data_IF_371307793097
#
_entry.id   IF_371307793097
#
_cell.length_a   1.000
_cell.length_b   1.000
_cell.length_c   1.000
_cell.angle_alpha   90.00
_cell.angle_beta   90.00
_cell.angle_gamma   90.00
#
_symmetry.space_group_name_H-M   'P 1'
#
loop_
_entity.id
_entity.type
_entity.pdbx_description
1 polymer ?
#
# COMPACT_ATOMS: atom_id res chain seq x y z
N UNK A 1 -17.59 -14.65 47.94
CA UNK A 1 -16.10 -14.92 48.12
C UNK A 1 -15.86 -14.11 47.07
N UNK A 2 -14.38 -13.44 47.28
CA UNK A 2 -13.65 -12.58 46.80
C UNK A 2 -13.02 -13.39 45.34
N UNK A 3 -13.07 -13.07 44.16
CA UNK A 3 -12.60 -13.71 42.61
C UNK A 3 -10.85 -13.45 43.39
N UNK A 4 -9.97 -14.66 43.13
CA UNK A 4 -8.73 -14.62 43.55
C UNK A 4 -7.77 -15.16 42.24
N UNK A 5 -6.53 -14.72 42.16
CA UNK A 5 -5.25 -14.81 41.50
C UNK A 5 -5.74 -16.33 41.15
N UNK A 6 -5.67 -17.32 42.04
CA UNK A 6 -5.87 -18.94 42.13
C UNK A 6 -7.06 -19.81 41.12
N UNK A 7 -7.85 -18.49 41.50
CA UNK A 7 -9.25 -19.11 40.61
C UNK A 7 -9.31 -18.47 38.97
N UNK A 8 -8.54 -17.06 38.45
CA UNK A 8 -7.93 -17.21 37.19
C UNK A 8 -7.11 -18.26 36.73
N UNK A 9 -5.93 -18.45 37.32
CA UNK A 9 -5.25 -19.38 36.60
C UNK A 9 -5.99 -20.96 36.69
N UNK A 10 -6.57 -20.87 37.33
CA UNK A 10 -7.83 -21.85 36.96
C UNK A 10 -8.53 -22.27 36.32
N UNK A 11 -9.10 -20.76 35.91
CA UNK A 11 -9.69 -20.45 35.06
C UNK A 11 -9.06 -20.58 33.44
N UNK A 12 -7.91 -20.10 33.26
CA UNK A 12 -6.87 -20.38 31.98
C UNK A 12 -6.67 -21.72 31.69
N UNK A 13 -6.44 -22.57 33.18
CA UNK A 13 -6.15 -24.20 32.38
C UNK A 13 -7.51 -24.52 31.74
N UNK A 14 -8.43 -24.14 32.59
CA UNK A 14 -9.83 -25.16 31.92
C UNK A 14 -10.00 -24.37 30.49
N UNK A 15 -9.84 -23.17 30.48
CA UNK A 15 -9.83 -22.30 28.85
C UNK A 15 -8.95 -23.01 28.10
N UNK A 16 -8.19 -23.42 28.24
CA UNK A 16 -6.63 -24.29 27.21
C UNK A 16 -7.25 -25.84 26.90
N UNK A 17 -8.21 -26.11 27.96
CA UNK A 17 -8.69 -27.81 27.54
C UNK A 17 -9.58 -27.53 26.57
N UNK A 18 -9.99 -26.68 26.50
CA UNK A 18 -11.29 -26.32 25.44
C UNK A 18 -11.57 -25.23 24.71
N UNK A 19 -10.72 -25.31 23.50
CA UNK A 19 -11.04 -24.75 22.26
C UNK A 19 -11.99 -23.76 22.19
N UNK A 20 -13.23 -24.55 22.08
CA UNK A 20 -14.49 -23.40 21.86
C UNK A 20 -14.98 -22.23 23.56
N UNK A 21 -14.66 -22.69 24.88
CA UNK A 21 -14.64 -21.32 25.81
C UNK A 21 -13.72 -20.54 25.45
N UNK A 22 -12.51 -20.59 24.99
CA UNK A 22 -11.43 -20.19 24.72
C UNK A 22 -11.80 -18.91 23.06
N UNK A 23 -12.90 -19.56 22.19
CA UNK A 23 -13.62 -18.31 21.42
C UNK A 23 -14.47 -17.68 21.90
N UNK A 24 -15.24 -18.78 23.11
CA UNK A 24 -16.44 -17.78 23.93
C UNK A 24 -16.21 -16.63 24.53
N UNK A 25 -14.84 -16.76 25.25
CA UNK A 25 -14.37 -15.92 26.30
C UNK A 25 -13.95 -14.84 25.20
N UNK A 26 -13.38 -15.17 24.01
CA UNK A 26 -12.50 -14.36 23.59
C UNK A 26 -13.77 -13.29 22.51
N UNK A 27 -14.69 -13.84 22.29
CA UNK A 27 -15.60 -12.88 21.83
C UNK A 27 -16.57 -12.52 22.64
N UNK A 28 -16.92 -12.46 24.00
CA UNK A 28 -17.42 -11.90 25.03
C UNK A 28 -16.35 -10.83 25.99
N UNK A 29 -15.30 -10.73 25.11
CA UNK A 29 -14.14 -9.90 26.18
C UNK A 29 -13.75 -8.91 24.38
N UNK A 30 -12.98 -9.42 23.31
CA UNK A 30 -13.30 -8.96 22.40
C UNK A 30 -14.82 -8.68 21.60
N UNK A 31 -15.03 -7.41 21.66
CA UNK A 31 -16.23 -7.12 21.07
C UNK A 31 -15.83 -7.57 19.11
N UNK A 32 -16.78 -7.70 18.25
CA UNK A 32 -16.82 -8.49 16.87
C UNK A 32 -15.82 -7.56 15.92
N UNK A 33 -16.02 -5.97 16.42
CA UNK A 33 -14.70 -5.55 15.58
C UNK A 33 -13.32 -5.72 16.07
N UNK A 34 -13.04 -5.87 17.09
CA UNK A 34 -11.19 -6.41 17.35
C UNK A 34 -11.33 -7.43 16.71
N UNK A 35 -12.35 -8.86 17.09
CA UNK A 35 -11.88 -9.71 16.11
C UNK A 35 -12.07 -10.05 14.34
N UNK A 36 -12.29 -8.61 13.53
CA UNK A 36 -12.51 -8.32 12.06
C UNK A 36 -11.01 -7.62 11.81
N UNK A 37 -10.51 -6.82 12.81
CA UNK A 37 -9.73 -6.08 12.32
C UNK A 37 -8.24 -7.16 11.96
N UNK A 38 -7.82 -8.06 12.31
CA UNK A 38 -6.96 -8.93 11.71
C UNK A 38 -7.01 -9.51 10.16
N UNK A 39 -8.90 -9.27 9.64
CA UNK A 39 -8.57 -9.66 8.21
C UNK A 39 -8.74 -8.25 7.61
N UNK A 40 -9.41 -6.84 8.59
CA UNK A 40 -9.21 -5.69 7.80
C UNK A 40 -7.75 -5.03 7.60
N UNK A 41 -6.41 -5.64 8.00
CA UNK A 41 -5.37 -5.21 7.72
C UNK A 41 -4.61 -6.07 6.95
N UNK A 42 -5.20 -7.20 6.77
CA UNK A 42 -4.73 -7.92 5.43
C UNK A 42 -5.40 -7.67 4.31
N UNK A 43 -6.65 -7.18 4.29
CA UNK A 43 -7.19 -6.55 3.39
C UNK A 43 -6.55 -5.14 2.59
N UNK A 44 -6.46 -4.26 4.04
CA UNK A 44 -5.85 -3.44 3.65
C UNK A 44 -4.15 -3.74 3.15
N UNK A 45 -3.50 -4.33 3.36
CA UNK A 45 -2.27 -4.86 2.89
C UNK A 45 -1.88 -4.96 1.39
N UNK A 46 -2.88 -5.62 0.94
CA UNK A 46 -3.32 -5.65 -0.27
C UNK A 46 -3.15 -4.91 -1.07
N UNK A 47 -4.42 -3.92 -0.94
CA UNK A 47 -4.75 -2.64 -1.11
C UNK A 47 -3.54 -1.54 -1.55
N UNK A 48 -2.48 -1.39 -0.54
CA UNK A 48 -1.66 -1.07 -0.57
C UNK A 48 -0.49 -1.65 -1.29
N UNK A 49 -0.39 -2.63 -1.66
CA UNK A 49 0.41 -3.65 -2.14
C UNK A 49 0.01 -2.94 -3.75
N UNK A 50 -1.12 -3.04 -3.85
CA UNK A 50 -2.04 -2.86 -5.05
C UNK A 50 -1.40 -1.24 -5.77
N UNK A 51 -1.75 -0.49 -4.73
CA UNK A 51 -1.51 1.12 -4.47
C UNK A 51 0.16 1.42 -5.33
N UNK A 52 0.96 0.48 -4.59
CA UNK A 52 2.59 0.71 -4.23
C UNK A 52 3.03 0.39 -6.14
N UNK A 53 2.11 -0.93 -6.54
CA UNK A 53 2.75 -1.07 -7.54
C UNK A 53 1.91 -0.33 -8.96
N UNK A 54 0.93 0.66 -8.82
CA UNK A 54 0.36 1.64 -9.61
C UNK A 54 1.39 2.79 -9.52
N UNK A 55 1.57 3.31 -8.63
CA UNK A 55 2.53 4.40 -8.04
C UNK A 55 3.89 4.21 -8.72
N UNK A 56 4.22 2.84 -8.68
CA UNK A 56 5.36 2.46 -9.83
C UNK A 56 5.42 2.49 -10.76
N UNK A 57 4.38 2.22 -11.31
CA UNK A 57 3.92 1.75 -13.08
C UNK A 57 4.14 3.46 -13.44
N UNK A 58 3.45 4.65 -12.58
CA UNK A 58 3.06 5.64 -12.79
C UNK A 58 4.52 6.32 -13.00
N UNK A 59 5.41 6.34 -12.19
CA UNK A 59 6.62 6.77 -12.25
C UNK A 59 7.82 6.71 -13.18
N UNK A 60 7.49 5.23 -13.98
CA UNK A 60 8.03 4.72 -14.81
C UNK A 60 7.34 5.38 -16.25
N UNK A 61 6.10 5.24 -16.22
CA UNK A 61 5.64 5.98 -17.83
C UNK A 61 5.95 7.34 -17.44
N UNK A 62 6.33 8.09 -16.75
CA UNK A 62 6.36 9.25 -16.23
C UNK A 62 8.02 9.76 -16.55
N UNK A 63 9.27 8.92 -16.45
CA UNK A 63 10.18 8.65 -16.76
C UNK A 63 10.13 8.83 -18.50
N UNK A 64 9.48 7.77 -19.13
CA UNK A 64 9.46 7.51 -20.63
C UNK A 64 9.09 9.05 -21.13
N UNK A 65 7.81 9.60 -20.25
CA UNK A 65 7.60 10.32 -21.18
C UNK A 65 8.66 11.76 -21.14
N UNK A 66 9.09 12.00 -20.24
CA UNK A 66 10.59 12.85 -19.62
C UNK A 66 11.53 12.83 -20.78
N UNK A 67 11.55 11.94 -21.11
CA UNK A 67 12.60 11.34 -22.12
C UNK A 67 12.06 11.81 -23.66
N UNK A 68 11.22 11.19 -24.03
CA UNK A 68 10.38 11.14 -25.40
C UNK A 68 10.15 13.07 -25.10
N UNK A 69 10.29 13.87 -23.95
CA UNK A 69 9.75 15.06 -24.43
C UNK A 69 11.15 15.72 -24.30
N UNK A 70 12.39 15.42 -24.03
CA UNK A 70 13.55 15.33 -23.71
C UNK A 70 14.39 16.32 -25.60
N UNK A 71 14.07 14.94 -25.68
CA UNK A 71 13.91 14.28 -27.33
C UNK A 71 13.10 14.75 -28.26
N UNK A 72 12.11 15.35 -28.13
CA UNK A 72 11.27 16.49 -28.85
C UNK A 72 11.76 18.25 -28.97
N UNK A 73 12.30 18.39 -27.64
CA UNK A 73 12.58 19.52 -27.18
C UNK A 73 14.50 19.77 -28.05
N UNK A 74 14.84 18.54 -28.23
CA UNK A 74 16.45 18.68 -28.88
C UNK A 74 15.96 19.14 -30.86
N UNK A 75 15.12 18.27 -31.13
CA UNK A 75 14.51 18.35 -32.32
C UNK A 75 14.57 19.39 -32.50
N UNK A 76 13.29 20.03 -32.12
CA UNK A 76 12.99 21.20 -32.70
C UNK A 76 13.51 22.75 -32.29
N UNK A 77 14.90 22.50 -31.59
CA UNK A 77 15.95 23.27 -31.46
C UNK A 77 16.44 23.33 -32.72
N UNK A 78 17.21 21.95 -32.95
CA UNK A 78 17.73 21.39 -34.52
C UNK A 78 17.42 22.37 -35.59
N UNK A 79 16.31 22.12 -35.40
CA UNK A 79 15.08 22.46 -36.52
C UNK A 79 15.20 23.97 -36.58
N UNK A 80 14.85 24.50 -35.45
CA UNK A 80 15.07 26.43 -35.48
C UNK A 80 16.33 26.37 -36.54
N UNK A 81 17.80 25.98 -35.43
CA UNK A 81 18.80 26.26 -36.24
C UNK A 81 19.15 26.14 -37.58
N UNK A 82 18.36 24.99 -37.79
CA UNK A 82 18.24 25.13 -39.48
C UNK A 82 17.75 26.07 -40.15
N UNK A 83 16.48 26.43 -39.67
CA UNK A 83 15.51 27.31 -40.48
C UNK A 83 16.43 28.61 -40.11
N UNK A 84 17.34 28.85 -39.35
CA UNK A 84 18.34 30.31 -39.08
C UNK A 84 19.25 30.23 -40.15
N UNK A 85 19.97 29.22 -39.98
CA UNK A 85 21.14 29.25 -41.40
C UNK A 85 20.80 29.46 -42.64
N UNK A 86 19.42 28.69 -42.83
CA UNK A 86 18.72 29.02 -44.38
C UNK A 86 18.08 30.29 -44.48
N UNK A 87 17.52 30.73 -43.58
CA UNK A 87 17.33 32.40 -43.96
C UNK A 87 18.15 33.36 -43.76
N UNK A 88 19.78 32.75 -43.52
CA UNK A 88 20.97 33.51 -43.66
C UNK A 88 21.13 33.36 -44.82
N UNK A 89 21.03 32.04 -45.30
CA UNK A 89 21.69 31.80 -46.73
C UNK A 89 20.87 32.65 -48.11
N UNK A 90 19.38 32.44 -47.28
CA UNK A 90 18.87 33.18 -49.02
C UNK A 90 18.28 35.17 -48.37
N UNK A 91 19.12 35.77 -48.73
CA UNK A 91 18.93 37.02 -48.57
C UNK A 91 18.06 37.44 -50.00
#
# INVERSE_FOLDING_TARGET
MPFTVRDLQSLIRALEKRAEWKAELRRLLLTDELLALPQVVRDLSVEVGRLTAQVRALAEDHARLAESHAELVHEVRELAASHARLAESHP
#
